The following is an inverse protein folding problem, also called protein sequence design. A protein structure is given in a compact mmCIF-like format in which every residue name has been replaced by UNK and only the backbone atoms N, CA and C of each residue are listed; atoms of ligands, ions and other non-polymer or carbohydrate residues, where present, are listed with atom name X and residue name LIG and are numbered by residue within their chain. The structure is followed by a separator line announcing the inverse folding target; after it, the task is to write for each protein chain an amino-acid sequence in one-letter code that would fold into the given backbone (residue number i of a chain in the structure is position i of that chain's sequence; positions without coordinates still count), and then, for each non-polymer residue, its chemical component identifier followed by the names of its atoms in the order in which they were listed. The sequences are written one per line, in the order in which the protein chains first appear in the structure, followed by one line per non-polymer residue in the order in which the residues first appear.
data_IF_732510187645
#
_entry.id   IF_732510187645
#
_cell.length_a   1.000
_cell.length_b   1.000
_cell.length_c   1.000
_cell.angle_alpha   90.00
_cell.angle_beta   90.00
_cell.angle_gamma   90.00
#
_symmetry.space_group_name_H-M   'P 1'
#
loop_
_entity.id
_entity.type
_entity.pdbx_description
1 polymer ?
#
# COMPACT_ATOMS: atom_id res chain seq x y z
N UNK A 1 9.65 18.38 -4.49
CA UNK A 1 10.54 17.81 -3.96
C UNK A 1 9.63 16.52 -3.01
N UNK A 2 9.56 15.82 -3.09
CA UNK A 2 8.86 14.64 -1.95
C UNK A 2 8.61 14.86 -0.98
N UNK A 3 7.49 15.21 -0.30
CA UNK A 3 7.72 15.19 1.16
C UNK A 3 6.31 14.67 1.76
N UNK A 4 5.94 14.36 2.61
CA UNK A 4 4.95 13.85 3.57
C UNK A 4 4.98 14.31 5.57
N UNK A 5 4.18 14.77 5.62
CA UNK A 5 4.17 15.64 6.73
C UNK A 5 3.55 14.18 8.08
N UNK A 6 3.74 14.36 8.99
CA UNK A 6 3.38 13.28 9.93
C UNK A 6 2.15 13.23 10.31
N UNK A 7 1.24 14.93 10.57
CA UNK A 7 0.14 14.39 10.60
C UNK A 7 -0.74 14.41 9.26
N UNK A 8 -0.12 14.52 8.02
CA UNK A 8 -0.65 13.78 7.00
C UNK A 8 -0.55 12.34 6.86
N UNK A 9 0.55 11.52 7.46
CA UNK A 9 0.18 10.28 7.43
C UNK A 9 -0.58 9.75 8.84
N UNK A 10 -0.89 10.74 9.55
CA UNK A 10 -1.86 10.28 10.80
C UNK A 10 -3.29 10.20 10.28
N UNK A 11 -3.59 10.89 9.46
CA UNK A 11 -5.12 11.19 8.47
C UNK A 11 -5.18 9.41 7.41
N UNK A 12 -4.09 9.35 7.25
CA UNK A 12 -3.78 8.02 6.49
C UNK A 12 -4.21 6.51 7.33
N UNK A 13 -3.92 6.77 8.67
CA UNK A 13 -4.07 5.65 9.99
C UNK A 13 -5.32 6.13 10.19
N UNK A 14 -6.26 7.33 10.62
CA UNK A 14 -7.72 7.39 10.79
C UNK A 14 -8.46 6.75 9.52
N UNK A 15 -8.01 7.22 8.21
CA UNK A 15 -8.98 6.69 7.03
C UNK A 15 -9.04 5.56 7.19
N UNK A 16 -8.21 4.67 7.35
CA UNK A 16 -7.84 3.03 6.79
C UNK A 16 -8.60 2.43 8.31
N UNK A 17 -8.58 2.57 9.49
CA UNK A 17 -9.38 2.43 10.39
C UNK A 17 -11.10 2.43 10.52
N UNK A 18 -11.06 3.91 9.59
CA UNK A 18 -12.88 4.11 9.94
C UNK A 18 -13.32 3.20 8.62
N UNK A 19 -12.62 2.98 7.40
CA UNK A 19 -12.83 2.25 6.32
C UNK A 19 -12.78 0.36 6.95
N UNK A 20 -11.90 0.03 7.21
CA UNK A 20 -11.63 -1.47 7.57
C UNK A 20 -11.66 -1.77 9.00
N UNK A 21 -12.00 -1.16 9.60
CA UNK A 21 -12.38 -0.63 11.07
C UNK A 21 -12.02 -1.65 12.21
N UNK A 22 -12.36 -3.72 12.46
CA UNK A 22 -11.60 -4.65 13.28
C UNK A 22 -11.09 -5.34 11.65
N UNK A 23 -11.65 -5.06 10.78
CA UNK A 23 -11.59 -6.72 10.01
C UNK A 23 -10.18 -6.54 9.47
N UNK A 24 -9.10 -5.78 9.52
CA UNK A 24 -7.69 -5.33 8.97
C UNK A 24 -6.83 -4.60 10.00
N UNK A 25 -5.83 -5.00 10.18
CA UNK A 25 -4.85 -4.57 10.84
C UNK A 25 -3.77 -3.59 9.98
N UNK A 26 -3.21 -2.36 10.10
CA UNK A 26 -2.50 -1.83 9.65
C UNK A 26 -0.99 -1.68 10.17
N UNK A 27 0.13 -1.46 9.81
CA UNK A 27 1.41 -0.31 10.36
C UNK A 27 2.03 0.78 8.96
N UNK A 28 1.39 1.99 9.13
CA UNK A 28 1.65 3.10 8.70
C UNK A 28 2.71 3.69 8.97
N UNK A 29 3.65 3.98 8.21
CA UNK A 29 5.12 4.37 8.54
C UNK A 29 5.05 5.57 7.35
N UNK A 30 5.89 6.63 8.15
CA UNK A 30 6.83 7.54 6.80
C UNK A 30 8.39 6.96 7.13
N UNK A 31 8.64 7.47 5.64
CA UNK A 31 10.16 6.61 5.43
C UNK A 31 10.62 7.51 4.87
N UNK A 32 11.70 8.09 5.28
CA UNK A 32 12.80 9.44 4.60
C UNK A 32 12.25 11.01 4.04
N UNK A 33 10.74 10.89 5.30
CA UNK A 33 10.22 11.97 5.20
C UNK A 33 9.79 12.51 3.35
N UNK A 34 10.11 11.05 2.67
CA UNK A 34 9.23 11.56 1.56
C UNK A 34 8.46 10.59 1.10
N UNK A 35 7.94 9.44 1.52
CA UNK A 35 7.66 8.34 1.24
C UNK A 35 6.70 7.78 2.77
N UNK A 36 5.40 7.43 2.31
CA UNK A 36 4.39 6.51 3.74
C UNK A 36 4.16 4.70 2.82
N UNK A 37 4.15 3.90 3.88
CA UNK A 37 4.50 2.84 3.58
C UNK A 37 3.49 2.03 4.66
N UNK A 38 2.57 0.97 3.56
CA UNK A 38 1.33 0.57 4.50
C UNK A 38 1.29 -0.84 4.29
N UNK A 39 1.72 -1.85 5.72
CA UNK A 39 1.43 -3.09 5.84
C UNK A 39 0.26 -3.18 6.50
N UNK A 40 -0.63 -4.52 5.52
CA UNK A 40 -1.58 -5.22 5.66
C UNK A 40 -1.16 -6.18 7.04
N UNK A 41 -0.74 -5.69 8.17
CA UNK A 41 -0.33 -6.97 9.12
C UNK A 41 -1.43 -8.54 9.91
N UNK A 42 -2.29 -8.15 9.79
CA UNK A 42 -3.22 -9.12 10.11
C UNK A 42 -4.83 -8.96 9.75
N UNK A 43 -5.50 -9.48 9.83
CA UNK A 43 -7.45 -9.50 9.52
C UNK A 43 -7.50 -11.23 9.41
N UNK A 44 -9.11 -10.60 8.82
CA UNK A 44 -9.95 -11.85 8.28
C UNK A 44 -10.31 -12.26 6.78
N UNK A 45 -8.86 -11.38 6.18
CA UNK A 45 -8.92 -11.81 4.17
C UNK A 45 -7.56 -13.02 4.53
N UNK A 46 -8.26 -13.86 4.01
CA UNK A 46 -7.03 -15.12 3.14
C UNK A 46 -6.25 -14.64 2.03
N UNK A 47 -5.27 -14.23 2.42
CA UNK A 47 -3.96 -14.11 1.54
C UNK A 47 -3.63 -15.53 1.37
N UNK A 48 -3.26 -16.43 1.52
CA UNK A 48 -2.70 -17.94 1.84
C UNK A 48 -3.52 -18.71 0.72
N UNK A 49 -4.47 -18.44 -0.27
CA UNK A 49 -5.27 -18.77 -1.07
C UNK A 49 -4.97 -19.25 -2.10
N UNK A 50 -3.93 -19.13 -2.84
CA UNK A 50 -3.25 -19.01 -3.74
C UNK A 50 -3.16 -17.59 -4.79
N UNK A 51 -4.13 -17.19 -4.15
CA UNK A 51 -4.34 -15.24 -5.14
C UNK A 51 -3.53 -14.29 -5.59
N UNK A 52 -2.61 -14.50 -4.44
CA UNK A 52 -1.32 -14.22 -3.96
C UNK A 52 -0.17 -14.40 -4.52
N UNK A 53 -0.16 -16.07 -5.23
CA UNK A 53 0.81 -16.50 -5.62
C UNK A 53 1.65 -15.85 -6.82
N UNK A 54 2.48 -15.94 -7.28
CA UNK A 54 3.60 -15.22 -8.52
C UNK A 54 3.84 -16.14 -9.30
N UNK A 55 4.16 -16.22 -10.76
CA UNK A 55 4.70 -17.35 -11.84
C UNK A 55 5.74 -16.18 -12.18
N UNK A 56 6.88 -17.20 -12.34
CA UNK A 56 8.11 -16.37 -13.05
C UNK A 56 7.74 -16.50 -14.73
N UNK A 57 7.90 -15.91 -15.13
CA UNK A 57 7.80 -15.62 -16.94
C UNK A 57 8.71 -16.47 -17.81
N UNK A 58 10.01 -16.47 -17.02
CA UNK A 58 11.26 -16.86 -17.59
C UNK A 58 11.36 -18.60 -17.57
N UNK A 59 10.99 -18.88 -16.40
CA UNK A 59 11.06 -20.51 -16.36
C UNK A 59 9.81 -21.36 -15.54
N UNK A 60 8.61 -20.54 -15.70
CA UNK A 60 7.42 -20.85 -15.12
C UNK A 60 7.32 -21.14 -13.56
N UNK A 61 8.48 -21.26 -12.91
CA UNK A 61 7.95 -21.50 -11.55
C UNK A 61 7.33 -20.76 -10.40
N UNK A 62 6.52 -21.35 -9.94
CA UNK A 62 5.25 -20.59 -9.07
C UNK A 62 6.16 -20.14 -7.52
N UNK A 63 5.85 -19.02 -7.45
CA UNK A 63 6.38 -18.46 -5.91
C UNK A 63 5.44 -18.59 -5.20
N UNK A 64 4.98 -19.00 -4.49
CA UNK A 64 3.49 -19.05 -3.20
C UNK A 64 3.87 -18.23 -2.28
N UNK A 65 3.26 -17.29 -1.70
CA UNK A 65 2.66 -16.22 -1.12
C UNK A 65 2.94 -16.86 0.70
N UNK A 66 4.10 -16.74 1.14
CA UNK A 66 4.58 -16.82 2.44
C UNK A 66 4.47 -15.91 3.35
N UNK A 67 3.65 -15.03 3.37
CA UNK A 67 3.30 -14.32 4.50
C UNK A 67 3.58 -12.78 4.08
N UNK A 68 4.26 -12.19 2.89
CA UNK A 68 5.21 -11.10 2.54
C UNK A 68 4.96 -10.71 1.04
N UNK A 69 4.29 -9.56 0.62
CA UNK A 69 4.65 -9.54 -0.82
C UNK A 69 4.10 -8.17 -0.66
N UNK A 70 5.11 -7.39 -1.51
CA UNK A 70 5.07 -5.93 -1.98
C UNK A 70 3.73 -5.70 -3.30
N UNK A 71 3.02 -4.80 -3.14
CA UNK A 71 1.70 -4.75 -3.99
C UNK A 71 2.14 -3.84 -5.01
N UNK A 72 1.99 -4.23 -6.21
CA UNK A 72 2.34 -2.53 -7.38
C UNK A 72 0.65 -2.05 -7.29
N UNK A 73 0.99 -0.83 -7.24
CA UNK A 73 -0.44 -0.02 -6.58
C UNK A 73 -0.89 0.75 -8.10
N UNK A 74 0.45 0.15 -9.37
CA UNK A 74 -0.65 0.52 -10.80
C UNK A 74 -1.04 -0.52 -11.57
N UNK A 75 -0.83 -1.73 -11.12
CA UNK A 75 -1.34 -2.61 -11.62
C UNK A 75 -2.24 -3.64 -10.61
N UNK A 76 -3.08 -3.11 -9.71
CA UNK A 76 -3.94 -3.70 -9.07
C UNK A 76 -4.78 -5.11 -9.53
N UNK A 77 -5.13 -5.39 -10.53
CA UNK A 77 -5.61 -6.14 -11.26
C UNK A 77 -5.02 -7.39 -11.20
N UNK A 78 -3.81 -7.59 -11.05
CA UNK A 78 -2.77 -8.38 -10.86
C UNK A 78 -3.33 -9.66 -9.55
N UNK A 79 -4.22 -9.49 -8.72
CA UNK A 79 -4.28 -9.61 -7.60
C UNK A 79 -5.89 -10.10 -7.76
N UNK A 80 -6.33 -9.99 -8.68
CA UNK A 80 -7.99 -10.67 -8.86
C UNK A 80 -8.58 -9.90 -7.91
N UNK A 81 -9.74 -11.19 -6.81
CA UNK A 81 -10.22 -10.45 -5.80
C UNK A 81 -10.03 -10.10 -5.19
N UNK A 82 -9.13 -9.52 -4.47
CA UNK A 82 -8.02 -8.57 -3.84
C UNK A 82 -7.71 -7.07 -4.20
N UNK A 83 -8.05 -7.03 -6.06
CA UNK A 83 -8.22 -5.82 -6.66
C UNK A 83 -8.97 -4.58 -6.26
N UNK A 84 -10.49 -4.83 -5.25
CA UNK A 84 -10.41 -3.70 -4.59
C UNK A 84 -10.36 -3.28 -3.62
N UNK A 85 -9.87 -4.16 -2.71
CA UNK A 85 -8.96 -3.78 -1.87
C UNK A 85 -8.09 -3.01 -2.08
N UNK A 86 -6.67 -3.30 -2.80
CA UNK A 86 -5.79 -2.88 -2.86
C UNK A 86 -5.65 -0.99 -3.59
N UNK A 87 -6.79 -1.23 -4.73
CA UNK A 87 -7.14 0.17 -4.99
C UNK A 87 -7.84 1.18 -4.07
N UNK A 88 -8.99 0.32 -2.98
CA UNK A 88 -9.17 1.52 -1.73
C UNK A 88 -8.21 2.02 -0.60
N UNK A 89 -7.17 0.86 -0.92
CA UNK A 89 -5.64 1.37 0.03
C UNK A 89 -4.97 2.37 -0.82
N UNK A 90 -4.81 2.58 -2.06
CA UNK A 90 -3.98 3.41 -2.70
C UNK A 90 -4.59 4.38 -2.53
N UNK A 91 -6.08 4.45 -3.30
CA UNK A 91 -6.99 5.83 -2.98
C UNK A 91 -6.75 6.59 -1.53
N UNK A 92 -6.87 5.56 -0.36
CA UNK A 92 -6.92 6.15 0.99
C UNK A 92 -5.33 7.23 0.92
N UNK A 93 -4.31 6.65 0.76
CA UNK A 93 -3.39 7.23 0.76
C UNK A 93 -2.82 8.04 0.07
N UNK A 94 -3.58 8.24 -1.24
CA UNK A 94 -3.31 9.61 -1.90
C UNK A 94 -4.76 10.79 -2.01
N UNK A 95 -5.45 10.18 -0.81
CA UNK A 95 -6.73 11.36 -0.81
C UNK A 95 -6.29 12.07 0.80
N UNK A 96 -6.27 11.08 2.01
CA UNK A 96 -6.35 11.02 3.13
C UNK A 96 -5.55 12.60 3.90
N UNK A 97 -4.05 12.88 3.04
CA UNK A 97 -3.28 13.38 3.66
C UNK A 97 -3.96 15.41 3.57
N UNK A 98 -4.64 15.00 2.25
CA UNK A 98 -5.32 16.52 2.00
C UNK A 98 -6.48 16.76 3.36
N UNK A 99 -6.89 15.65 4.07
CA UNK A 99 -7.33 16.11 5.27
C UNK A 99 -6.88 16.92 6.69
N UNK A 100 -5.68 16.81 6.34
CA UNK A 100 -4.47 17.13 7.58
C UNK A 100 -4.24 18.50 7.85
N UNK A 101 -3.94 19.44 8.95
CA UNK A 101 -4.20 20.84 8.70
C UNK A 101 -2.89 21.29 8.16
N UNK A 102 -2.76 21.90 6.60
CA UNK A 102 -2.09 21.89 5.69
C UNK A 102 -1.08 21.29 4.96
N UNK A 103 -2.35 19.98 5.23
CA UNK A 103 -2.17 18.96 4.39
C UNK A 103 -2.67 19.11 2.49
N UNK A 104 -2.02 18.76 1.84
CA UNK A 104 -2.17 18.84 0.04
C UNK A 104 -3.05 17.11 0.11
N UNK A 105 -3.27 17.51 -1.30
CA UNK A 105 -4.19 15.85 -1.85
C UNK A 105 -2.71 15.93 -3.18
N UNK A 106 -2.37 14.22 -3.35
CA UNK A 106 -1.26 13.81 -4.03
C UNK A 106 -1.51 14.31 -5.20
N UNK A 107 -0.31 14.18 -5.92
CA UNK A 107 -0.16 14.68 -7.41
C UNK A 107 1.52 14.17 -7.77
N UNK A 108 1.17 13.86 -8.85
CA UNK A 108 2.36 13.49 -9.83
C UNK A 108 2.83 13.73 -11.47
N UNK A 109 3.61 14.97 -11.45
CA UNK A 109 4.13 15.50 -12.48
C UNK A 109 5.52 15.49 -12.93
N UNK A 110 5.73 14.41 -12.86
CA UNK A 110 6.99 13.50 -13.08
C UNK A 110 7.06 13.28 -14.74
N UNK A 111 7.66 13.42 -15.32
CA UNK A 111 8.01 13.41 -16.85
C UNK A 111 9.61 12.25 -17.14
N UNK A 112 9.54 11.30 -17.31
CA UNK A 112 10.23 9.73 -17.55
C UNK A 112 10.96 10.11 -18.98
N UNK A 113 10.58 10.89 -19.92
CA UNK A 113 10.93 11.20 -20.89
C UNK A 113 12.61 12.30 -20.81
N UNK A 114 12.13 13.47 -19.63
CA UNK A 114 12.79 14.15 -19.19
C UNK A 114 13.64 14.03 -18.21
N UNK A 115 13.03 12.69 -17.34
CA UNK A 115 14.22 13.09 -15.85
C UNK A 115 13.93 13.60 -14.79
N UNK A 116 12.45 14.50 -15.44
CA UNK A 116 11.87 15.27 -14.36
C UNK A 116 10.95 14.40 -13.40
N UNK A 117 11.20 14.29 -12.19
CA UNK A 117 10.35 13.22 -11.26
C UNK A 117 9.96 14.53 -10.14
N UNK A 118 8.70 15.05 -10.15
CA UNK A 118 8.23 15.79 -9.24
C UNK A 118 6.28 15.09 -8.74
N UNK A 119 6.60 14.30 -7.28
CA UNK A 119 5.48 13.95 -6.84
C UNK A 119 5.55 14.18 -5.59
N UNK A 120 3.97 14.42 -5.28
CA UNK A 120 4.06 14.83 -3.41
C UNK A 120 4.45 14.56 -2.28
N UNK A 121 4.39 13.26 -2.45
CA UNK A 121 5.09 11.61 -1.60
C UNK A 121 4.91 10.40 -2.63
N UNK A 122 6.37 9.76 -1.84
CA UNK A 122 5.91 8.33 -2.80
C UNK A 122 4.84 7.41 -1.49
N UNK A 123 4.27 6.32 -2.30
CA UNK A 123 3.47 5.52 -1.16
C UNK A 123 3.97 3.92 -1.65
N UNK A 124 3.67 3.06 -1.05
CA UNK A 124 4.14 1.67 -0.77
C UNK A 124 3.29 0.87 -0.27
N UNK A 125 2.81 0.24 -0.66
CA UNK A 125 1.53 -0.97 -0.14
C UNK A 125 2.15 -2.27 0.29
N UNK A 126 2.59 -2.87 1.24
CA UNK A 126 2.81 -4.29 1.21
C UNK A 126 1.39 -5.36 1.70
N UNK A 127 1.51 -6.63 1.95
CA UNK A 127 0.84 -7.86 2.77
C UNK A 127 1.81 -8.13 3.60
N UNK A 128 1.87 -7.95 5.18
CA UNK A 128 2.94 -8.41 6.15
C UNK A 128 3.75 -7.64 5.79
N UNK A 129 5.37 -7.87 6.54
CA UNK A 129 6.16 -7.64 6.71
C UNK A 129 7.54 -8.25 6.44
N UNK A 130 8.52 -7.88 5.74
CA UNK A 130 9.75 -9.06 5.71
C UNK A 130 10.32 -9.69 6.86
N UNK A 131 10.25 -9.05 7.95
CA UNK A 131 10.25 -9.62 9.51
C UNK A 131 9.16 -10.17 9.84
N UNK A 132 8.02 -9.88 9.78
CA UNK A 132 6.61 -10.23 10.08
C UNK A 132 5.68 -10.81 9.20
N UNK A 133 5.23 -11.70 8.98
CA UNK A 133 4.71 -12.25 7.83
C UNK A 133 3.32 -11.86 8.33
N UNK A 134 2.02 -12.05 7.13
CA UNK A 134 0.66 -11.52 7.47
C UNK A 134 -0.29 -12.39 8.18
N UNK A 135 -0.86 -12.43 9.43
CA UNK A 135 -1.87 -13.07 10.15
C UNK A 135 -2.84 -13.32 9.94
N UNK A 136 -3.63 -14.23 8.97
CA UNK A 136 -4.71 -14.64 9.27
C UNK A 136 -5.70 -15.01 9.98
N UNK A 137 -6.69 -13.80 10.53
CA UNK A 137 -7.79 -14.20 11.50
C UNK A 137 -9.37 -13.96 11.27
N UNK A 138 -9.44 -15.33 11.24
CA UNK A 138 -10.88 -15.66 11.01
C UNK A 138 -11.93 -15.13 12.02
#
# INVERSE_FOLDING_TARGET
MAYIKTNEVAEIRKALKEKFGKSLKFSVRRQHYSSVDVSIVSGNIDFYDGSMDSTDKYNGQVHKFDGHAQINEYHTHFYGKHEQLFTDIVKIMKSAPALAEGGRAWYDNSDAMTDYFDTAYYTHISVGKWDKPYEYKS
#
